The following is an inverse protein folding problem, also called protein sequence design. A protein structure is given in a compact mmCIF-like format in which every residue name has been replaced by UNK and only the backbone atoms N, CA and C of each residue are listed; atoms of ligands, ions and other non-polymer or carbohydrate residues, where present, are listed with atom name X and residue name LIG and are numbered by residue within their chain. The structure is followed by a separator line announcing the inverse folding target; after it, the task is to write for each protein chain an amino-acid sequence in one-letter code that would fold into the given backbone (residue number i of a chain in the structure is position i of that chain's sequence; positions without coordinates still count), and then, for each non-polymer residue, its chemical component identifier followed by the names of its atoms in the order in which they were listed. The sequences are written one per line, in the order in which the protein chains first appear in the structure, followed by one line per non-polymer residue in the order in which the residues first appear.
data_IF_672967500010
#
_entry.id   IF_672967500010
#
_cell.length_a   1.000
_cell.length_b   1.000
_cell.length_c   1.000
_cell.angle_alpha   90.00
_cell.angle_beta   90.00
_cell.angle_gamma   90.00
#
_symmetry.space_group_name_H-M   'P 1'
#
loop_
_entity.id
_entity.type
_entity.pdbx_description
1 polymer ?
#
# COMPACT_ATOMS: atom_id res chain seq x y z
N UNK A 1 -6.32 26.44 -15.66
CA UNK A 1 -5.92 24.94 -16.40
C UNK A 1 -5.22 24.86 -15.21
N UNK A 2 -5.36 23.78 -14.74
CA UNK A 2 -4.66 23.51 -13.22
C UNK A 2 -4.24 22.10 -12.68
N UNK A 3 -2.83 22.10 -12.80
CA UNK A 3 -2.66 20.64 -12.91
C UNK A 3 -1.09 20.85 -11.90
N UNK A 4 -1.57 21.39 -11.13
CA UNK A 4 -0.35 21.26 -9.41
C UNK A 4 -0.67 20.97 -8.10
N UNK A 5 -1.36 19.80 -8.01
CA UNK A 5 -1.64 18.80 -7.12
C UNK A 5 -1.80 17.47 -7.08
N UNK A 6 -1.65 17.02 -8.43
CA UNK A 6 -1.54 15.78 -8.90
C UNK A 6 0.08 15.17 -8.43
N UNK A 7 0.93 15.75 -8.65
CA UNK A 7 2.39 15.41 -8.70
C UNK A 7 2.85 15.59 -6.61
N UNK A 8 2.28 16.05 -6.24
CA UNK A 8 2.29 16.44 -4.58
C UNK A 8 1.27 15.08 -4.36
N UNK A 9 0.31 14.79 -4.48
CA UNK A 9 -0.69 13.86 -4.00
C UNK A 9 0.24 12.51 -4.68
N UNK A 10 0.95 12.21 -5.72
CA UNK A 10 1.59 11.20 -6.21
C UNK A 10 2.43 10.85 -5.18
N UNK A 11 3.27 11.68 -4.68
CA UNK A 11 4.87 11.98 -3.64
C UNK A 11 4.15 11.39 -2.10
N UNK A 12 2.85 12.35 -2.05
CA UNK A 12 2.37 11.75 -0.34
C UNK A 12 1.76 10.31 -0.66
N UNK A 13 1.11 9.54 -2.28
CA UNK A 13 0.40 8.27 -2.18
C UNK A 13 1.98 7.43 -1.94
N UNK A 14 3.00 7.90 -2.51
CA UNK A 14 4.25 7.19 -2.40
C UNK A 14 4.72 6.60 -1.04
N UNK A 15 4.80 8.07 -0.07
CA UNK A 15 5.17 7.75 1.22
C UNK A 15 4.71 7.29 2.16
N UNK A 16 3.29 6.98 1.82
CA UNK A 16 1.67 6.38 2.88
C UNK A 16 1.88 4.67 2.34
N UNK A 17 2.11 4.67 0.97
CA UNK A 17 2.56 3.05 0.45
C UNK A 17 3.72 2.45 1.18
N UNK A 18 5.11 3.02 1.12
CA UNK A 18 6.41 2.81 1.58
C UNK A 18 6.07 2.38 2.93
N UNK A 19 5.34 3.58 3.58
CA UNK A 19 5.26 3.30 5.15
C UNK A 19 3.76 2.27 5.46
N UNK A 20 3.07 1.73 4.69
CA UNK A 20 2.54 0.71 4.93
C UNK A 20 3.35 -0.53 4.77
N UNK A 21 4.05 -0.68 2.92
CA UNK A 21 5.05 -1.94 3.31
C UNK A 21 5.89 -1.78 4.08
N UNK A 22 6.46 -0.75 4.75
CA UNK A 22 7.77 -1.10 5.91
C UNK A 22 6.93 -1.21 7.05
N UNK A 23 5.60 -0.49 7.54
CA UNK A 23 5.06 -1.61 8.46
C UNK A 23 4.33 -3.06 8.64
N UNK A 24 3.83 -3.24 7.35
CA UNK A 24 3.70 -4.61 6.80
C UNK A 24 4.79 -5.66 7.30
N UNK A 25 6.10 -5.49 6.80
CA UNK A 25 7.25 -6.24 6.06
C UNK A 25 7.82 -6.42 7.95
N UNK A 26 7.84 -5.40 9.23
CA UNK A 26 7.77 -4.85 10.47
C UNK A 26 7.36 -6.39 11.23
N UNK A 27 5.93 -5.72 10.71
CA UNK A 27 4.74 -6.53 11.92
C UNK A 27 5.35 -8.56 11.22
N UNK A 28 5.29 -8.45 10.31
CA UNK A 28 5.54 -10.16 9.45
C UNK A 28 6.50 -10.45 10.10
N UNK A 29 7.84 -9.31 10.62
CA UNK A 29 8.91 -10.20 10.92
C UNK A 29 8.50 -10.63 13.02
N UNK A 30 8.20 -9.40 13.14
CA UNK A 30 7.92 -9.77 14.72
C UNK A 30 6.76 -9.94 15.44
N UNK A 31 5.57 -10.45 14.83
CA UNK A 31 4.34 -10.51 15.14
C UNK A 31 3.25 -11.01 14.31
N UNK A 32 2.49 -11.65 14.78
CA UNK A 32 1.31 -12.36 13.74
C UNK A 32 0.17 -11.63 13.65
N UNK A 33 0.24 -10.03 13.67
CA UNK A 33 -0.53 -9.24 13.44
C UNK A 33 -1.39 -9.49 11.88
N UNK A 34 -2.72 -10.31 11.24
CA UNK A 34 -3.52 -10.23 10.51
C UNK A 34 -4.19 -9.15 9.94
N UNK A 35 -4.04 -8.11 10.31
CA UNK A 35 -5.14 -7.04 9.98
C UNK A 35 -4.14 -5.56 10.35
N UNK A 36 -4.13 -4.91 9.01
CA UNK A 36 -3.60 -3.53 8.41
C UNK A 36 -4.87 -2.52 8.40
N UNK A 37 -4.97 -1.69 9.06
CA UNK A 37 -6.18 -0.63 8.96
C UNK A 37 -5.61 1.21 8.23
N UNK A 38 -5.96 1.36 7.12
CA UNK A 38 -5.50 2.61 6.35
C UNK A 38 -6.82 3.51 6.08
N UNK A 39 -6.55 4.89 6.37
CA UNK A 39 -8.06 5.65 6.14
C UNK A 39 -7.59 6.72 4.61
N UNK A 40 -6.30 6.25 3.99
CA UNK A 40 -6.38 6.25 3.04
C UNK A 40 -7.17 6.11 1.69
N UNK A 41 -7.81 7.14 1.86
CA UNK A 41 -9.02 6.32 0.55
C UNK A 41 -8.15 5.78 -1.15
N UNK A 42 -6.81 6.98 -1.53
CA UNK A 42 -5.87 6.12 -3.02
C UNK A 42 -5.78 5.49 -2.92
N UNK A 43 -4.70 4.92 -1.37
CA UNK A 43 -4.46 3.49 -0.90
C UNK A 43 -4.91 2.24 -0.94
N UNK A 44 -6.81 2.68 -0.42
CA UNK A 44 -7.93 1.54 -0.46
C UNK A 44 -8.17 1.88 -2.42
N UNK A 45 -8.14 2.38 -3.24
CA UNK A 45 -8.33 2.83 -4.29
C UNK A 45 -7.21 2.22 -5.28
N UNK A 46 -5.77 2.22 -4.84
CA UNK A 46 -5.13 1.22 -5.28
C UNK A 46 -5.00 0.17 -4.89
N UNK A 47 -5.47 -0.53 -3.91
CA UNK A 47 -5.47 -2.02 -3.75
C UNK A 47 -6.69 -2.65 -4.25
N UNK A 48 -7.89 -1.88 -4.27
CA UNK A 48 -8.90 -2.46 -5.28
C UNK A 48 -8.91 -2.23 -6.40
N UNK A 49 -8.46 -1.28 -7.45
CA UNK A 49 -8.16 -1.12 -8.75
C UNK A 49 -6.62 -1.28 -8.76
N UNK A 50 -6.00 -2.20 -8.63
CA UNK A 50 -4.12 -1.78 -8.89
C UNK A 50 -4.22 -1.71 -10.54
N UNK A 51 -4.92 -1.64 -11.50
CA UNK A 51 -4.44 -1.82 -13.13
C UNK A 51 -4.68 -0.17 -13.43
N UNK A 52 -5.73 0.87 -12.71
CA UNK A 52 -5.57 1.96 -12.51
C UNK A 52 -4.44 2.35 -12.19
N UNK A 53 -3.49 1.84 -11.49
CA UNK A 53 -2.01 2.95 -10.85
C UNK A 53 -1.07 1.77 -11.57
N UNK A 54 -0.67 1.64 -12.43
CA UNK A 54 0.34 1.46 -13.29
C UNK A 54 1.78 1.62 -12.83
N UNK A 55 2.08 2.92 -11.91
CA UNK A 55 3.23 4.18 -11.93
C UNK A 55 3.77 3.25 -10.10
N UNK A 56 2.52 2.45 -9.68
CA UNK A 56 2.44 2.00 -8.38
C UNK A 56 2.71 -0.14 -8.49
N UNK A 57 2.89 -0.24 -9.58
CA UNK A 57 2.30 -2.24 -9.96
C UNK A 57 3.17 -2.51 -9.15
N UNK A 58 4.57 -2.32 -8.50
CA UNK A 58 5.60 -3.47 -8.06
C UNK A 58 5.41 -3.07 -6.59
N UNK A 59 4.79 -2.02 -6.24
CA UNK A 59 4.69 -1.54 -4.58
C UNK A 59 3.37 -2.50 -4.21
N UNK A 60 2.53 -2.47 -5.16
CA UNK A 60 1.29 -3.18 -4.55
C UNK A 60 1.34 -4.60 -4.75
N UNK A 61 2.00 -5.08 -6.08
CA UNK A 61 2.62 -6.51 -5.89
C UNK A 61 3.18 -6.75 -4.87
N UNK A 62 4.00 -6.05 -4.30
CA UNK A 62 4.77 -6.43 -2.92
C UNK A 62 4.05 -6.56 -1.83
N UNK A 63 2.97 -5.55 -1.54
CA UNK A 63 1.47 -5.60 -0.72
C UNK A 63 0.90 -6.84 -0.52
N UNK A 64 0.21 -6.79 -2.26
CA UNK A 64 -0.24 -8.00 -2.36
C UNK A 64 0.71 -9.27 -1.57
N UNK A 65 1.67 -9.82 -1.43
CA UNK A 65 2.07 -10.51 -1.40
C UNK A 65 2.04 -10.88 0.01
N UNK A 66 2.64 -9.76 1.11
CA UNK A 66 2.52 -9.51 2.04
C UNK A 66 1.17 -9.83 2.89
N UNK A 67 -0.24 -9.02 1.88
CA UNK A 67 -1.07 -10.22 2.39
C UNK A 67 -1.65 -11.16 2.76
N UNK A 68 -1.13 -12.02 1.63
CA UNK A 68 -1.08 -13.25 1.54
C UNK A 68 -0.29 -14.22 2.31
N UNK A 69 1.31 -13.72 3.01
CA UNK A 69 1.47 -14.36 4.18
C UNK A 69 0.83 -14.29 5.17
N UNK A 70 0.16 -12.59 5.67
CA UNK A 70 -0.57 -12.70 6.51
C UNK A 70 -1.80 -13.68 6.85
N UNK A 71 -2.91 -13.81 5.77
CA UNK A 71 -3.65 -14.67 5.79
C UNK A 71 -3.01 -16.77 5.98
N UNK A 72 -1.49 -16.72 5.81
CA UNK A 72 -1.24 -18.16 5.95
C UNK A 72 -0.82 -18.44 7.49
N UNK A 73 -0.24 -17.43 8.15
CA UNK A 73 -0.35 -17.15 9.95
C UNK A 73 -1.63 -17.29 10.59
N UNK A 74 -2.16 -18.68 10.77
CA UNK A 74 -2.98 -19.00 11.47
C UNK A 74 -2.76 -19.13 12.67
#
# INVERSE_FOLDING_TARGET
MGTHNLRRRETTLHSELEALRWAMKSILHHSTCQRFVTDCKDLIAMITDPQAWPNFSTELEVIKILQMCFSDFK
#
